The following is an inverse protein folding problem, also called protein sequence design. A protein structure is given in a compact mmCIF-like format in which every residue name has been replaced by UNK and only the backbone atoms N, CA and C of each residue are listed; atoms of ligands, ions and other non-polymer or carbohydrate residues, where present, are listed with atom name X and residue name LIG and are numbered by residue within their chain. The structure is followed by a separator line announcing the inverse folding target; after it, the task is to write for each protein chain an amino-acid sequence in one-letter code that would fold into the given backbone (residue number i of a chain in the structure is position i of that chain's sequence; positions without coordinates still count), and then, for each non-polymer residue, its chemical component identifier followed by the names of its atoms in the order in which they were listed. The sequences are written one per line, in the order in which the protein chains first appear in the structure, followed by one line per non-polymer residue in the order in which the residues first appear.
data_IF_936654446524
#
_entry.id   IF_936654446524
#
_cell.length_a   1.000
_cell.length_b   1.000
_cell.length_c   1.000
_cell.angle_alpha   90.00
_cell.angle_beta   90.00
_cell.angle_gamma   90.00
#
_symmetry.space_group_name_H-M   'P 1'
#
loop_
_entity.id
_entity.type
_entity.pdbx_description
1 polymer ?
#
# COMPACT_ATOMS: atom_id res chain seq x y z
N UNK A 1 2.23 3.00 11.40
CA UNK A 1 1.04 3.73 11.02
C UNK A 1 0.47 2.86 9.24
N UNK A 2 -0.29 2.74 8.96
CA UNK A 2 -0.83 2.35 7.67
C UNK A 2 -1.48 3.98 6.62
N UNK A 3 -0.78 4.07 5.78
CA UNK A 3 -1.60 5.17 4.74
C UNK A 3 -1.85 4.12 3.38
N UNK A 4 -3.24 4.67 3.09
CA UNK A 4 -3.31 4.26 1.73
C UNK A 4 -4.46 5.42 1.17
N UNK A 5 -4.15 4.99 -0.49
CA UNK A 5 -5.28 5.78 -1.27
C UNK A 5 -5.81 4.37 -2.70
N UNK A 6 -6.82 5.04 -2.26
CA UNK A 6 -8.03 4.12 -2.97
C UNK A 6 -7.94 4.54 -4.51
N UNK A 7 -7.39 3.78 -5.36
CA UNK A 7 -7.30 3.87 -6.70
C UNK A 7 -8.59 3.62 -7.49
N UNK A 8 -9.55 2.68 -7.39
CA UNK A 8 -10.44 2.03 -7.09
C UNK A 8 -12.07 1.71 -6.64
N UNK A 9 -12.93 1.90 -6.45
CA UNK A 9 -14.12 1.46 -5.73
C UNK A 9 -15.27 0.92 -6.55
N UNK A 10 -15.09 -0.33 -6.62
CA UNK A 10 -16.58 -1.12 -7.43
C UNK A 10 -17.06 -1.91 -6.14
N UNK A 11 -18.29 -2.35 -6.85
CA UNK A 11 -19.27 -2.44 -5.53
C UNK A 11 -18.91 -3.35 -4.85
N UNK A 12 -18.18 -4.39 -4.74
CA UNK A 12 -17.53 -5.45 -3.58
C UNK A 12 -15.86 -5.98 -3.50
N UNK A 13 -15.49 -4.73 -4.45
CA UNK A 13 -14.07 -4.94 -4.53
C UNK A 13 -13.59 -3.65 -4.63
N UNK A 14 -12.59 -2.91 -3.96
CA UNK A 14 -11.43 -1.87 -4.09
C UNK A 14 -10.36 -2.42 -4.34
N UNK A 15 -9.49 -1.51 -5.04
CA UNK A 15 -7.78 -1.26 -5.12
C UNK A 15 -7.04 -0.45 -4.58
N UNK A 16 -6.16 -0.51 -3.84
CA UNK A 16 -5.55 0.69 -3.37
C UNK A 16 -4.03 0.44 -3.14
N UNK A 17 -3.03 1.56 -3.49
CA UNK A 17 -2.26 1.45 -2.94
C UNK A 17 -1.56 1.67 -1.20
N UNK A 18 -0.89 1.30 -0.44
CA UNK A 18 -0.47 1.79 0.61
C UNK A 18 0.89 1.70 0.71
N UNK A 19 1.02 2.57 1.92
CA UNK A 19 2.25 2.95 2.56
C UNK A 19 2.69 2.57 4.33
N UNK A 20 3.41 1.32 4.36
CA UNK A 20 3.26 1.06 5.84
C UNK A 20 4.77 1.58 6.72
N UNK A 21 4.43 2.47 7.39
CA UNK A 21 5.57 3.08 8.15
C UNK A 21 5.61 1.89 9.50
N UNK A 22 6.44 1.11 9.68
CA UNK A 22 6.96 0.26 10.75
C UNK A 22 7.78 0.55 11.67
N UNK A 23 7.74 1.28 12.92
CA UNK A 23 8.87 1.24 13.68
C UNK A 23 9.04 0.21 14.71
N UNK A 24 10.00 -0.10 14.61
CA UNK A 24 10.52 -1.21 15.51
C UNK A 24 10.63 -0.80 17.07
N UNK A 25 10.78 -2.33 17.96
CA UNK A 25 11.25 -2.02 19.30
C UNK A 25 12.95 -0.80 19.53
N UNK A 26 13.84 -0.96 18.47
CA UNK A 26 14.47 -0.26 18.75
C UNK A 26 14.89 1.42 18.16
N UNK A 27 13.30 1.57 17.69
CA UNK A 27 13.05 2.98 17.05
C UNK A 27 13.51 3.14 15.51
N UNK A 28 14.00 2.11 15.33
CA UNK A 28 13.92 2.41 13.38
C UNK A 28 12.98 2.54 12.65
N UNK A 29 12.80 2.63 11.83
CA UNK A 29 11.63 3.22 11.08
C UNK A 29 11.75 2.61 9.38
N UNK A 30 11.06 1.64 9.16
CA UNK A 30 11.09 1.47 7.98
C UNK A 30 9.66 1.17 7.16
N UNK A 31 9.89 1.77 6.10
CA UNK A 31 8.28 2.39 5.25
C UNK A 31 8.51 1.14 4.00
N UNK A 32 7.11 0.60 3.68
CA UNK A 32 6.46 -0.47 2.99
C UNK A 32 5.82 -0.07 2.18
N UNK A 33 6.23 -0.14 0.70
CA UNK A 33 4.89 0.13 -0.28
C UNK A 33 4.68 -0.69 -1.08
N UNK A 34 3.18 -0.89 -1.40
CA UNK A 34 2.74 -1.96 -1.95
C UNK A 34 1.66 -1.74 -2.33
N UNK A 35 0.71 -2.78 -2.87
CA UNK A 35 -0.95 -2.90 -3.73
C UNK A 35 -1.82 -3.65 -2.57
N UNK A 36 -3.19 -3.46 -2.58
CA UNK A 36 -3.55 -3.94 -1.71
C UNK A 36 -5.09 -4.29 -2.56
N UNK A 37 -5.57 -5.35 -2.32
CA UNK A 37 -6.73 -5.28 -2.89
C UNK A 37 -7.82 -5.47 -1.64
N UNK A 38 -9.27 -4.90 -1.42
CA UNK A 38 -10.23 -4.82 -0.47
C UNK A 38 -11.12 -5.45 -1.04
N UNK A 39 -11.85 -6.11 0.15
CA UNK A 39 -13.33 -7.25 -0.68
C UNK A 39 -14.29 -7.03 0.36
N UNK A 40 -15.65 -6.56 -0.11
CA UNK A 40 -17.04 -5.63 0.76
C UNK A 40 -17.42 -6.95 1.28
N UNK A 41 -17.39 -7.53 2.42
CA UNK A 41 -18.02 -8.40 3.27
C UNK A 41 -18.90 -7.68 4.34
N UNK A 42 -20.13 -8.62 4.59
CA UNK A 42 -21.04 -8.39 5.20
C UNK A 42 -20.67 -7.76 6.98
N UNK A 43 -19.53 -7.89 6.80
CA UNK A 43 -18.50 -7.58 8.35
C UNK A 43 -17.86 -5.47 7.69
N UNK A 44 -18.30 -5.18 6.90
CA UNK A 44 -17.17 -4.32 6.18
C UNK A 44 -15.97 -4.85 5.37
N UNK A 45 -15.58 -4.03 4.78
CA UNK A 45 -14.19 -4.15 3.99
C UNK A 45 -13.17 -4.82 5.11
N UNK A 46 -12.56 -5.75 4.03
CA UNK A 46 -11.34 -7.00 4.52
C UNK A 46 -10.26 -6.69 3.68
N UNK A 47 -8.93 -6.94 4.00
CA UNK A 47 -8.06 -6.94 2.97
C UNK A 47 -7.72 -8.54 2.64
N UNK A 48 -8.03 -8.51 1.06
CA UNK A 48 -8.32 -9.84 0.59
C UNK A 48 -6.65 -10.29 -0.03
N UNK A 49 -5.99 -9.21 -0.26
CA UNK A 49 -4.99 -9.51 -1.09
C UNK A 49 -3.54 -8.44 -0.62
N UNK A 50 -2.07 -8.83 -0.52
CA UNK A 50 -1.44 -7.58 -0.76
C UNK A 50 0.00 -7.57 -1.26
N UNK A 51 0.18 -7.29 -2.01
CA UNK A 51 1.38 -6.99 -2.86
C UNK A 51 2.40 -6.41 -2.48
N UNK A 52 3.54 -6.93 -1.74
CA UNK A 52 4.36 -5.84 -1.80
C UNK A 52 6.02 -5.87 -2.42
N UNK A 53 6.65 -5.02 -2.76
CA UNK A 53 7.53 -4.74 -3.45
C UNK A 53 8.69 -4.19 -2.29
N UNK A 54 9.44 -5.19 -2.59
CA UNK A 54 11.01 -3.99 -1.80
C UNK A 54 11.51 -3.29 -2.17
N UNK A 55 11.54 -2.27 -1.97
CA UNK A 55 12.93 -1.32 -2.87
C UNK A 55 13.82 -1.30 -1.99
N UNK A 56 14.87 -1.99 -2.56
CA UNK A 56 16.22 -2.44 -2.47
C UNK A 56 17.24 -1.29 -3.11
N UNK A 57 17.10 0.38 -2.18
CA UNK A 57 17.72 1.39 -2.58
C UNK A 57 18.67 1.56 -4.01
N UNK A 58 18.64 0.91 -5.12
CA UNK A 58 19.41 0.59 -6.41
C UNK A 58 18.90 0.76 -7.78
N UNK A 59 18.05 1.69 -8.09
CA UNK A 59 17.46 2.07 -9.31
C UNK A 59 16.86 3.38 -9.10
N UNK A 60 16.58 4.52 -8.87
CA UNK A 60 15.99 5.51 -9.20
C UNK A 60 16.19 5.87 -10.55
N UNK A 61 15.47 5.19 -11.55
CA UNK A 61 14.87 5.64 -12.51
C UNK A 61 14.06 6.47 -12.25
N UNK A 62 14.36 7.69 -13.10
CA UNK A 62 13.72 8.77 -12.97
C UNK A 62 12.20 8.69 -13.38
N UNK A 63 11.21 8.30 -13.22
CA UNK A 63 9.89 8.51 -13.37
C UNK A 63 8.55 7.86 -12.29
N UNK A 64 8.97 8.79 -11.55
CA UNK A 64 7.74 8.73 -10.36
C UNK A 64 8.09 7.96 -9.53
N UNK A 65 7.71 8.43 -7.88
CA UNK A 65 7.02 7.18 -7.02
C UNK A 65 5.44 7.08 -6.40
N UNK A 66 5.56 8.42 -7.36
CA UNK A 66 3.72 8.61 -7.61
C UNK A 66 3.71 9.98 -8.67
N UNK A 67 3.39 9.24 -9.90
CA UNK A 67 2.95 10.67 -11.21
C UNK A 67 1.92 11.17 -11.00
N UNK A 68 1.45 12.77 -10.62
CA UNK A 68 0.24 13.49 -10.57
C UNK A 68 -0.23 13.64 -12.04
N UNK A 69 -1.95 13.53 -12.57
CA UNK A 69 -2.17 14.36 -13.46
C UNK A 69 -3.40 14.76 -12.27
#
# INVERSE_FOLDING_TARGET
MLEFEVISIKTNISHAHYKLIYTSNNKKKTTFYGKMILERTKEGWKIYSVSEEEVTGAMFNKSSPFLFD
#
